data_IF_101174229323
#
_entry.id   IF_101174229323
#
_cell.length_a   1.000
_cell.length_b   1.000
_cell.length_c   1.000
_cell.angle_alpha   90.00
_cell.angle_beta   90.00
_cell.angle_gamma   90.00
#
_symmetry.space_group_name_H-M   'P 1'
#
loop_
_entity.id
_entity.type
_entity.pdbx_description
1 polymer ?
#
# COMPACT_ATOMS: atom_id res chain seq x y z
N UNK A 1 -32.24 4.04 40.87
CA UNK A 1 -31.87 3.78 39.43
C UNK A 1 -31.22 4.52 38.82
N UNK A 2 -29.82 3.92 38.50
CA UNK A 2 -28.69 4.22 38.16
C UNK A 2 -28.20 3.51 36.39
N UNK A 3 -28.47 4.26 35.61
CA UNK A 3 -28.53 4.31 34.54
C UNK A 3 -27.11 4.25 34.15
N UNK A 4 -26.35 2.81 33.26
CA UNK A 4 -25.05 2.71 33.14
C UNK A 4 -24.63 3.89 32.09
N UNK A 5 -24.32 4.21 31.51
CA UNK A 5 -22.94 4.61 30.86
C UNK A 5 -22.18 3.82 29.91
N UNK A 6 -22.31 3.12 28.54
CA UNK A 6 -21.19 2.57 27.84
C UNK A 6 -20.16 3.39 27.53
N UNK A 7 -19.35 3.24 27.45
CA UNK A 7 -18.10 3.74 27.40
C UNK A 7 -17.66 3.05 26.00
N UNK A 8 -17.59 2.92 24.84
CA UNK A 8 -16.64 2.17 24.13
C UNK A 8 -15.43 2.79 23.72
N UNK A 9 -14.95 2.39 24.85
CA UNK A 9 -13.09 2.48 25.26
C UNK A 9 -12.27 1.34 24.07
N UNK A 10 -11.81 1.61 22.95
CA UNK A 10 -10.47 1.07 23.00
C UNK A 10 -10.15 0.04 22.95
N UNK A 11 -10.45 -1.39 22.57
CA UNK A 11 -10.16 -3.07 22.81
C UNK A 11 -8.75 -2.93 21.87
N UNK A 12 -7.74 -2.78 23.18
CA UNK A 12 -6.20 -2.42 22.11
C UNK A 12 -5.39 -2.63 23.46
N UNK A 13 -5.50 -4.30 23.68
CA UNK A 13 -5.20 -4.75 25.02
C UNK A 13 -4.42 -6.85 24.65
N UNK A 14 -4.63 -7.48 23.74
CA UNK A 14 -4.63 -8.70 23.72
C UNK A 14 -3.00 -9.56 22.60
N UNK A 15 -3.72 -8.21 21.09
CA UNK A 15 -2.94 -9.03 20.07
C UNK A 15 -1.76 -8.09 19.72
N UNK A 16 -1.29 -6.84 20.17
CA UNK A 16 0.26 -6.26 20.06
C UNK A 16 1.39 -7.49 20.05
N UNK A 17 1.48 -7.73 21.24
CA UNK A 17 2.66 -8.48 21.33
C UNK A 17 2.70 -10.06 20.45
N UNK A 18 1.91 -10.30 19.76
CA UNK A 18 1.65 -11.95 19.13
C UNK A 18 1.73 -11.44 17.49
N UNK A 19 1.40 -9.69 16.98
CA UNK A 19 1.69 -9.26 15.88
C UNK A 19 3.22 -8.15 16.12
N UNK A 20 4.00 -8.50 17.44
CA UNK A 20 4.62 -8.09 17.26
C UNK A 20 6.34 -8.89 17.08
N UNK A 21 5.96 -10.06 17.49
CA UNK A 21 6.55 -10.97 17.76
C UNK A 21 6.79 -11.67 15.97
N UNK A 22 5.59 -11.47 15.17
CA UNK A 22 5.48 -12.14 13.67
C UNK A 22 6.29 -11.27 13.20
N UNK A 23 6.63 -9.74 13.43
CA UNK A 23 7.22 -8.99 12.68
C UNK A 23 8.51 -9.28 13.28
N UNK A 24 9.14 -9.63 14.38
CA UNK A 24 10.05 -9.86 14.61
C UNK A 24 10.69 -11.25 14.01
N UNK A 25 10.28 -12.33 13.68
CA UNK A 25 9.99 -13.69 12.77
C UNK A 25 10.36 -13.26 11.89
N UNK A 26 10.01 -11.88 10.76
CA UNK A 26 9.85 -12.00 9.78
C UNK A 26 10.86 -11.23 9.31
N UNK A 27 11.28 -10.06 10.40
CA UNK A 27 12.81 -9.90 10.37
C UNK A 27 14.09 -10.52 10.48
N UNK A 28 13.86 -11.65 11.21
CA UNK A 28 14.75 -12.75 11.38
C UNK A 28 15.33 -13.13 10.09
N UNK A 29 14.03 -13.91 9.38
CA UNK A 29 13.85 -14.56 8.25
C UNK A 29 14.31 -13.96 7.02
N UNK A 30 14.64 -12.80 7.15
CA UNK A 30 15.12 -11.36 5.77
C UNK A 30 16.48 -11.16 6.66
N UNK A 31 17.34 -11.82 7.76
CA UNK A 31 18.30 -11.42 8.24
C UNK A 31 18.83 -10.15 8.63
N UNK A 32 17.78 -9.62 9.36
CA UNK A 32 17.22 -7.93 9.81
C UNK A 32 18.14 -8.10 11.18
N UNK A 33 19.49 -7.20 11.68
CA UNK A 33 19.56 -7.21 12.90
C UNK A 33 18.81 -6.37 14.14
N UNK A 34 18.98 -6.16 14.68
CA UNK A 34 18.40 -5.55 15.77
C UNK A 34 19.17 -4.25 15.41
N UNK A 35 17.83 -3.06 15.43
CA UNK A 35 17.35 -1.90 15.32
C UNK A 35 17.68 -1.79 13.54
N UNK A 36 17.86 -2.52 12.69
CA UNK A 36 17.34 -2.67 11.29
C UNK A 36 16.00 -2.81 10.95
N UNK A 37 15.53 -1.58 10.16
CA UNK A 37 13.83 -1.70 9.86
C UNK A 37 13.98 -2.72 8.74
N UNK A 38 13.00 -3.12 8.56
CA UNK A 38 12.18 -3.82 7.58
C UNK A 38 11.61 -2.70 6.74
N UNK A 39 12.11 -3.19 5.46
CA UNK A 39 11.44 -2.02 4.33
C UNK A 39 10.89 -2.40 3.55
N UNK A 40 9.32 -2.00 3.92
CA UNK A 40 8.51 -2.38 2.60
C UNK A 40 7.80 -1.84 1.36
N UNK A 41 8.02 -1.54 0.17
CA UNK A 41 7.24 -0.69 -0.74
C UNK A 41 5.70 -1.54 -1.59
N UNK A 42 5.06 -1.06 -1.37
CA UNK A 42 4.36 -1.33 -2.53
C UNK A 42 4.50 0.01 -4.20
N UNK A 43 4.61 -0.71 -4.37
CA UNK A 43 4.62 -0.31 -6.25
C UNK A 43 3.32 -0.62 -6.79
N UNK A 44 2.73 1.16 -6.74
CA UNK A 44 1.64 1.13 -7.63
C UNK A 44 0.49 1.44 -6.70
N UNK A 45 -0.09 2.81 -6.85
CA UNK A 45 -1.14 3.35 -6.06
C UNK A 45 -2.81 3.33 -6.92
N UNK A 46 -3.21 2.42 -7.26
CA UNK A 46 -4.25 2.03 -7.35
C UNK A 46 -5.50 1.37 -6.55
N UNK A 47 -6.42 0.68 -6.51
CA UNK A 47 -7.52 0.33 -5.69
C UNK A 47 -6.47 -0.67 -4.54
N UNK A 48 -5.93 -1.56 -5.38
CA UNK A 48 -5.26 -2.91 -4.38
C UNK A 48 -4.06 -2.39 -4.01
N UNK A 49 -3.05 -1.51 -4.39
CA UNK A 49 -2.13 -1.67 -4.19
C UNK A 49 -1.79 -0.43 -2.97
N UNK A 50 -2.86 0.27 -2.98
CA UNK A 50 -2.99 1.21 -2.19
C UNK A 50 -3.69 0.63 -0.68
N UNK A 51 -4.60 -0.26 -0.74
CA UNK A 51 -5.63 -0.87 0.26
C UNK A 51 -4.66 -1.88 0.75
N UNK A 52 -3.84 -2.31 0.08
CA UNK A 52 -3.13 -3.69 0.58
C UNK A 52 -1.76 -2.78 1.39
N UNK A 53 -0.91 -1.82 0.98
CA UNK A 53 -0.27 -0.72 1.81
C UNK A 53 -0.81 -0.33 3.01
N UNK A 54 -2.25 0.09 3.11
CA UNK A 54 -3.02 0.91 4.02
C UNK A 54 -3.31 -0.57 5.31
N UNK A 55 -2.98 -1.53 4.82
CA UNK A 55 -3.35 -2.58 5.25
C UNK A 55 -2.24 -3.14 6.34
N UNK A 56 -1.12 -3.05 5.92
CA UNK A 56 0.33 -3.43 6.44
C UNK A 56 0.43 -2.18 7.04
N UNK A 57 0.60 -1.12 6.93
CA UNK A 57 0.75 -0.01 7.76
C UNK A 57 -0.61 0.24 9.27
N UNK A 58 -1.81 0.09 8.96
CA UNK A 58 -2.32 -0.04 9.92
C UNK A 58 -2.08 -1.34 10.97
N UNK A 59 -2.00 -2.43 10.57
CA UNK A 59 -1.17 -3.57 11.59
C UNK A 59 0.33 -3.08 12.03
N UNK A 60 0.98 -2.63 11.25
CA UNK A 60 2.72 -2.92 11.64
C UNK A 60 2.51 -1.51 11.70
N UNK A 61 2.50 -0.69 11.50
CA UNK A 61 3.07 0.62 11.17
C UNK A 61 3.12 1.81 12.33
N UNK A 62 2.64 1.09 13.37
CA UNK A 62 3.00 1.80 14.95
C UNK A 62 4.77 1.15 15.62
N UNK A 63 5.03 0.34 14.66
CA UNK A 63 6.16 -0.59 15.25
C UNK A 63 7.59 0.71 14.40
N UNK A 64 7.72 1.75 14.57
CA UNK A 64 8.66 2.86 13.92
C UNK A 64 9.55 2.55 13.99
N UNK A 65 10.27 1.91 14.82
CA UNK A 65 11.61 1.52 14.89
C UNK A 65 12.20 -0.03 14.47
N UNK A 66 10.72 -0.90 14.01
CA UNK A 66 11.06 -2.31 13.13
C UNK A 66 10.77 -1.98 12.02
N UNK A 67 9.81 -1.78 11.62
CA UNK A 67 9.34 -1.50 9.85
C UNK A 67 8.77 -0.40 9.52
N UNK A 68 9.29 -0.34 8.41
CA UNK A 68 8.89 1.36 7.48
C UNK A 68 8.21 0.89 6.49
N UNK A 69 6.85 1.52 5.69
CA UNK A 69 6.17 0.55 5.43
C UNK A 69 5.84 2.26 4.16
N UNK A 70 6.11 2.07 2.71
CA UNK A 70 6.09 3.21 1.50
C UNK A 70 4.76 2.41 0.63
N UNK A 71 3.91 4.04 -0.10
CA UNK A 71 4.36 3.63 -1.41
C UNK A 71 4.58 4.47 -2.53
N UNK A 72 4.79 3.54 -3.46
CA UNK A 72 4.94 4.47 -5.11
C UNK A 72 4.05 5.11 -5.27
N UNK A 73 3.92 5.90 -5.83
CA UNK A 73 2.78 6.76 -6.97
C UNK A 73 3.40 7.43 -7.97
N UNK A 74 3.32 7.31 -8.86
CA UNK A 74 3.64 8.20 -10.44
C UNK A 74 2.96 9.54 -10.35
N UNK A 75 3.95 10.75 -9.91
CA UNK A 75 3.63 12.19 -9.55
C UNK A 75 2.34 12.26 -10.54
N UNK A 76 2.08 13.65 -10.71
CA UNK A 76 1.36 14.27 -11.72
C UNK A 76 -0.25 14.04 -11.82
N UNK A 77 -0.66 12.84 -11.48
CA UNK A 77 -1.97 12.74 -12.00
C UNK A 77 -2.79 13.77 -10.98
N UNK A 78 -3.51 14.97 -11.74
CA UNK A 78 -4.44 15.73 -10.89
C UNK A 78 -6.00 15.00 -10.93
N UNK A 79 -6.29 15.83 -9.95
CA UNK A 79 -7.39 15.70 -9.34
C UNK A 79 -8.49 16.75 -10.10
N UNK A 80 -9.57 16.39 -10.76
CA UNK A 80 -10.77 17.44 -11.20
C UNK A 80 -11.52 17.80 -9.95
N UNK A 81 -11.93 18.84 -10.47
CA UNK A 81 -13.71 19.73 -9.86
C UNK A 81 -14.44 18.61 -9.13
N UNK A 82 -14.72 17.98 -10.38
CA UNK A 82 -15.87 17.08 -9.55
C UNK A 82 -15.43 16.25 -9.11
N UNK A 83 -15.02 15.13 -8.65
CA UNK A 83 -13.74 14.60 -7.87
C UNK A 83 -13.28 15.09 -6.81
N UNK A 84 -13.03 16.66 -6.77
CA UNK A 84 -12.67 17.10 -5.45
C UNK A 84 -13.87 17.70 -4.52
N UNK A 85 -14.84 18.27 -5.55
CA UNK A 85 -16.14 18.22 -4.87
C UNK A 85 -16.45 17.07 -3.72
N UNK A 86 -16.60 15.84 -4.54
CA UNK A 86 -16.97 14.59 -3.83
C UNK A 86 -16.39 14.31 -2.92
N UNK A 87 -14.59 13.98 -2.83
CA UNK A 87 -13.98 13.86 -1.92
C UNK A 87 -14.84 14.95 -0.83
N UNK A 88 -14.39 16.32 -0.93
CA UNK A 88 -14.86 17.22 0.13
C UNK A 88 -16.22 16.79 0.89
N UNK A 89 -17.25 16.48 -0.02
CA UNK A 89 -18.49 15.28 0.79
C UNK A 89 -17.99 14.45 1.51
N UNK A 90 -17.36 13.01 1.41
CA UNK A 90 -16.91 12.39 1.77
C UNK A 90 -16.56 12.45 3.37
N UNK A 91 -15.11 13.68 2.83
CA UNK A 91 -14.24 14.55 4.52
C UNK A 91 -15.70 14.58 5.01
N UNK A 92 -16.52 15.81 5.13
CA UNK A 92 -17.62 15.98 6.04
C UNK A 92 -18.29 14.78 6.03
N UNK A 93 -18.73 13.82 5.49
CA UNK A 93 -19.51 12.75 5.96
C UNK A 93 -18.92 12.04 6.82
N UNK A 94 -17.74 12.02 7.49
CA UNK A 94 -16.87 11.02 8.62
C UNK A 94 -16.43 12.35 9.67
N UNK A 95 -16.93 12.64 10.55
CA UNK A 95 -16.32 12.67 11.80
C UNK A 95 -14.37 12.65 11.97
N UNK A 96 -14.07 11.37 12.01
CA UNK A 96 -12.93 10.78 12.75
C UNK A 96 -12.14 11.25 11.37
N UNK A 97 -11.99 11.30 9.88
CA UNK A 97 -11.52 12.47 9.36
C UNK A 97 -11.50 13.44 9.10
N UNK A 98 -12.51 14.12 9.38
CA UNK A 98 -12.42 15.23 9.45
C UNK A 98 -11.88 16.13 10.61
N UNK A 99 -11.79 15.10 11.92
CA UNK A 99 -10.65 16.35 13.31
C UNK A 99 -9.58 15.52 12.68
N UNK A 100 -9.24 14.44 12.16
CA UNK A 100 -7.98 14.38 12.06
C UNK A 100 -7.10 15.21 10.81
N UNK A 101 -8.00 15.62 10.19
CA UNK A 101 -7.08 16.30 8.60
C UNK A 101 -7.34 18.15 9.90
N UNK A 102 -8.09 18.29 10.40
CA UNK A 102 -8.45 19.51 11.23
C UNK A 102 -7.36 19.94 12.22
N UNK A 103 -6.85 18.81 12.90
CA UNK A 103 -5.79 18.79 13.67
C UNK A 103 -4.21 18.59 13.21
N UNK A 104 -4.16 18.19 11.68
CA UNK A 104 -3.20 18.81 10.97
C UNK A 104 -2.95 19.54 9.81
N UNK A 105 -4.22 20.42 10.12
CA UNK A 105 -4.23 21.37 8.96
C UNK A 105 -3.99 21.22 7.72
N UNK A 106 -4.69 19.94 7.25
CA UNK A 106 -5.18 19.80 5.94
C UNK A 106 -6.60 19.69 5.53
N UNK A 107 -6.92 20.30 6.23
CA UNK A 107 -8.74 20.69 5.77
C UNK A 107 -8.63 21.49 4.84
N UNK A 108 -7.94 22.84 5.24
CA UNK A 108 -8.05 23.78 4.27
C UNK A 108 -7.71 23.50 2.61
N UNK A 109 -6.68 22.68 2.53
CA UNK A 109 -6.27 22.47 1.17
C UNK A 109 -7.20 21.65 0.37
N UNK A 110 -8.29 21.21 0.94
CA UNK A 110 -9.79 20.53 0.54
C UNK A 110 -10.63 21.36 0.19
N UNK A 111 -10.91 22.64 0.88
CA UNK A 111 -12.03 23.68 0.44
C UNK A 111 -11.71 24.78 -0.43
N UNK A 112 -9.93 24.71 -0.09
CA UNK A 112 -9.38 25.34 -1.58
C UNK A 112 -9.96 24.97 -2.89
N UNK A 113 -9.57 23.09 -3.18
CA UNK A 113 -9.62 22.70 -4.12
C UNK A 113 -10.97 22.59 -4.64
N UNK A 114 -11.95 22.22 -3.70
CA UNK A 114 -13.57 22.99 -4.27
C UNK A 114 -14.24 23.45 -4.76
N UNK A 115 -13.24 25.22 -4.16
CA UNK A 115 -13.18 26.13 -4.57
C UNK A 115 -12.83 26.62 -6.24
N UNK A 116 -12.17 25.79 -6.31
CA UNK A 116 -11.11 26.19 -7.48
C UNK A 116 -9.83 26.55 -7.77
N UNK A 117 -9.47 26.90 -6.09
CA UNK A 117 -8.33 27.59 -6.00
C UNK A 117 -7.08 27.09 -5.80
N UNK A 118 -7.30 26.42 -5.67
CA UNK A 118 -6.00 25.02 -5.84
C UNK A 118 -6.33 23.65 -7.08
N UNK A 119 -5.52 23.32 -7.72
CA UNK A 119 -5.35 21.86 -8.02
C UNK A 119 -5.04 20.90 -6.52
N UNK A 120 -5.82 19.79 -6.84
CA UNK A 120 -5.00 18.86 -6.01
C UNK A 120 -4.24 17.82 -6.88
N UNK A 121 -3.37 16.78 -6.21
CA UNK A 121 -2.98 15.83 -6.77
C UNK A 121 -3.25 14.47 -6.35
N UNK A 122 -3.36 13.17 -6.68
CA UNK A 122 -3.49 12.56 -6.49
C UNK A 122 -2.59 11.53 -5.36
N UNK A 123 -1.44 12.07 -5.71
CA UNK A 123 0.03 11.70 -4.12
C UNK A 123 -0.47 12.77 -3.05
N UNK A 124 -0.97 13.31 -2.93
CA UNK A 124 -1.35 14.48 -2.03
C UNK A 124 -2.58 13.67 -0.89
N UNK A 125 -3.22 13.67 -1.92
CA UNK A 125 -4.53 13.07 -1.56
C UNK A 125 -4.50 11.78 -0.73
N UNK A 126 -3.58 10.74 -1.09
CA UNK A 126 -3.31 9.59 -0.69
C UNK A 126 -2.37 9.83 0.66
N UNK A 127 -1.63 10.80 0.83
CA UNK A 127 -0.57 11.17 1.58
C UNK A 127 -1.51 11.22 3.11
N UNK A 128 -2.83 11.52 2.98
CA UNK A 128 -3.73 11.99 3.78
C UNK A 128 -5.10 10.34 3.99
N UNK A 129 -4.92 9.81 3.16
CA UNK A 129 -5.45 8.41 3.36
C UNK A 129 -6.53 8.29 2.04
N UNK A 130 -6.87 8.89 1.00
CA UNK A 130 -7.69 9.35 0.19
C UNK A 130 -7.24 8.24 -1.06
N UNK A 131 -7.46 7.27 -1.92
CA UNK A 131 -7.25 6.79 -3.18
C UNK A 131 -8.18 6.87 -4.26
N UNK A 132 -7.80 8.00 -5.10
CA UNK A 132 -8.59 8.53 -6.11
C UNK A 132 -9.26 7.40 -7.43
N UNK A 133 -8.77 5.81 -6.99
CA UNK A 133 -9.94 5.27 -7.45
C UNK A 133 -10.85 4.52 -6.46
N UNK A 134 -11.14 4.82 -4.93
CA UNK A 134 -11.95 4.57 -3.77
C UNK A 134 -12.21 5.47 -3.28
N UNK A 135 -12.53 6.98 -3.86
CA UNK A 135 -13.06 8.35 -2.42
C UNK A 135 -13.36 7.99 -1.23
N UNK A 136 -14.95 7.30 -1.82
CA UNK A 136 -15.82 6.87 -0.71
C UNK A 136 -15.00 6.12 0.42
N UNK A 137 -14.06 5.42 0.43
CA UNK A 137 -13.70 4.63 1.45
C UNK A 137 -11.99 5.09 1.90
N UNK A 138 -12.18 6.63 2.38
CA UNK A 138 -11.27 6.75 3.24
C UNK A 138 -9.90 5.33 3.57
N UNK A 139 -8.90 5.47 3.86
CA UNK A 139 -7.65 4.71 4.06
C UNK A 139 -6.92 5.28 5.48
N UNK A 140 -6.25 4.82 6.36
CA UNK A 140 -4.86 5.55 6.80
C UNK A 140 -3.67 5.90 6.31
N UNK A 141 -3.40 7.36 6.77
CA UNK A 141 -2.27 8.02 5.75
C UNK A 141 -1.09 7.45 5.60
N UNK A 142 -0.59 7.15 4.65
CA UNK A 142 0.27 6.85 3.97
C UNK A 142 1.90 7.28 3.34
N UNK A 143 2.48 6.66 3.92
CA UNK A 143 4.13 7.84 3.65
C UNK A 143 4.16 7.25 1.62
N UNK A 144 3.87 8.40 1.22
CA UNK A 144 3.84 8.19 -0.34
C UNK A 144 4.92 8.88 -1.08
N UNK A 145 5.66 8.07 -1.68
CA UNK A 145 6.82 8.41 -2.69
C UNK A 145 6.82 8.47 -4.10
N UNK A 146 7.13 9.66 -4.43
CA UNK A 146 6.80 9.82 -6.04
C UNK A 146 7.93 9.18 -6.92
N UNK A 147 9.31 9.31 -6.52
CA UNK A 147 10.34 8.76 -7.42
C UNK A 147 10.79 7.23 -7.16
N UNK A 148 10.85 6.68 -7.98
CA UNK A 148 10.48 5.11 -7.92
C UNK A 148 11.85 4.46 -7.78
N UNK A 149 12.62 5.13 -8.13
CA UNK A 149 14.41 5.12 -7.28
C UNK A 149 14.63 5.05 -5.93
N UNK A 150 14.05 5.79 -5.43
CA UNK A 150 13.95 6.10 -3.87
C UNK A 150 13.42 5.03 -3.61
N UNK A 151 11.97 5.10 -3.85
CA UNK A 151 10.77 3.99 -3.53
C UNK A 151 11.47 2.22 -3.31
N UNK A 152 12.27 2.22 -3.81
CA UNK A 152 12.58 0.66 -4.08
C UNK A 152 14.14 0.61 -4.24
N UNK A 153 14.92 1.46 -3.75
CA UNK A 153 16.63 1.53 -3.46
C UNK A 153 16.80 0.20 -2.44
N UNK A 154 16.40 0.47 -1.62
CA UNK A 154 16.64 -0.28 -0.25
C UNK A 154 15.77 -0.80 0.47
N UNK A 155 14.56 -1.37 -0.43
CA UNK A 155 12.97 -2.17 0.08
C UNK A 155 13.98 -3.59 0.27
N UNK A 156 13.62 -3.99 1.28
CA UNK A 156 13.35 -5.72 1.52
C UNK A 156 12.13 -6.19 1.10
N UNK A 157 10.90 -5.97 0.98
CA UNK A 157 10.26 -6.67 0.23
C UNK A 157 9.40 -5.43 -0.55
N UNK A 158 9.03 -6.19 -1.87
CA UNK A 158 8.30 -5.12 -3.04
C UNK A 158 7.12 -5.88 -3.03
N UNK A 159 5.60 -5.39 -3.07
CA UNK A 159 4.84 -5.56 -3.40
C UNK A 159 4.68 -4.83 -4.82
N UNK A 160 4.25 -5.46 -5.91
CA UNK A 160 3.84 -5.18 -6.70
C UNK A 160 2.05 -5.17 -7.14
N UNK A 161 1.43 -3.58 -7.12
CA UNK A 161 0.55 -3.46 -7.03
C UNK A 161 -0.03 -2.90 -8.56
N UNK A 162 0.72 -2.50 -8.90
CA UNK A 162 0.79 -2.60 -11.01
C UNK A 162 0.04 -2.77 -11.34
N UNK A 163 -1.10 -2.35 -12.50
CA UNK A 163 -1.96 -3.32 -13.43
C UNK A 163 -0.69 -4.33 -14.34
N UNK A 164 -1.08 -5.62 -15.12
CA UNK A 164 -0.12 -6.24 -15.76
C UNK A 164 0.10 -5.77 -16.50
N UNK A 165 -0.93 -4.96 -17.52
CA UNK A 165 -0.07 -4.43 -18.35
C UNK A 165 0.92 -3.08 -18.27
N UNK A 166 1.14 -3.21 -17.16
CA UNK A 166 2.65 -1.90 -16.76
C UNK A 166 3.77 -2.91 -15.52
N UNK A 167 3.16 -3.77 -15.65
CA UNK A 167 4.54 -4.42 -14.73
C UNK A 167 5.32 -4.32 -15.54
N UNK A 168 5.54 -5.09 -16.66
CA UNK A 168 7.17 -5.04 -17.17
C UNK A 168 7.42 -3.47 -17.11
N UNK A 169 7.04 -2.47 -18.00
CA UNK A 169 7.74 -1.31 -18.08
C UNK A 169 8.13 -0.95 -16.98
N UNK A 170 7.38 -1.08 -15.34
CA UNK A 170 7.81 -0.87 -14.05
C UNK A 170 8.72 -1.36 -13.95
N UNK A 171 9.08 -2.87 -13.74
CA UNK A 171 10.02 -3.87 -13.61
C UNK A 171 10.79 -3.38 -14.19
N UNK A 172 11.24 -3.16 -15.37
CA UNK A 172 12.13 -3.15 -16.36
C UNK A 172 13.41 -1.97 -15.53
N UNK A 173 12.18 -0.83 -15.27
CA UNK A 173 13.14 0.36 -14.90
C UNK A 173 13.70 -0.26 -13.23
N UNK A 174 12.65 -0.57 -12.78
CA UNK A 174 13.49 -0.99 -11.19
C UNK A 174 14.59 -1.97 -11.24
N UNK A 175 14.62 -3.03 -12.26
CA UNK A 175 16.01 -3.50 -12.56
C UNK A 175 16.85 -3.12 -13.00
N UNK A 176 16.79 -1.96 -13.23
CA UNK A 176 18.42 -1.06 -13.57
C UNK A 176 18.96 -0.23 -12.22
N UNK A 177 17.54 0.02 -11.34
CA UNK A 177 18.20 0.31 -9.51
C UNK A 177 18.86 -0.79 -9.00
N UNK A 178 19.19 -2.04 -9.22
CA UNK A 178 19.08 -2.93 -8.48
C UNK A 178 20.21 -3.72 -8.69
N UNK A 179 20.71 -3.02 -10.10
CA UNK A 179 22.35 -4.30 -10.49
C UNK A 179 23.14 -3.70 -9.57
N UNK A 180 22.82 -2.90 -8.60
CA UNK A 180 24.55 -2.32 -7.67
C UNK A 180 23.98 -3.04 -6.25
N UNK A 181 22.75 -3.71 -6.45
CA UNK A 181 22.24 -4.36 -4.54
C UNK A 181 23.11 -5.70 -4.59
N UNK A 182 23.50 -5.90 -3.57
CA UNK A 182 24.22 -7.44 -3.11
C UNK A 182 22.94 -8.11 -2.46
N UNK A 183 21.97 -7.64 -2.06
CA UNK A 183 20.87 -8.61 -1.76
C UNK A 183 19.43 -8.09 -2.48
N UNK A 184 18.35 -9.14 -2.70
CA UNK A 184 17.69 -9.22 -3.87
C UNK A 184 16.34 -8.84 -2.38
N UNK A 185 15.50 -7.76 -3.33
CA UNK A 185 14.19 -7.89 -2.47
C UNK A 185 12.96 -9.30 -2.72
N UNK A 186 12.61 -9.40 -1.86
CA UNK A 186 11.15 -10.75 -1.97
C UNK A 186 9.81 -9.46 -2.73
N UNK A 187 9.57 -9.83 -3.80
CA UNK A 187 8.63 -9.73 -4.40
C UNK A 187 7.27 -10.39 -4.19
N UNK A 188 6.51 -9.40 -3.68
CA UNK A 188 4.92 -10.04 -3.55
C UNK A 188 4.01 -9.81 -4.61
N UNK A 189 3.29 -10.02 -5.88
CA UNK A 189 2.75 -9.72 -7.07
C UNK A 189 0.76 -9.86 -6.47
N UNK A 190 0.40 -8.88 -6.25
CA UNK A 190 -1.04 -8.77 -6.33
C UNK A 190 -1.79 -8.63 -8.03
N UNK A 191 -0.97 -8.01 -8.58
CA UNK A 191 -1.38 -8.18 -9.98
C UNK A 191 -2.03 -9.20 -10.20
N UNK A 192 -2.94 -9.13 -10.95
CA UNK A 192 -3.60 -10.17 -11.21
C UNK A 192 -4.41 -9.91 -12.85
N UNK A 193 -4.20 -11.24 -13.86
CA UNK A 193 -4.16 -11.04 -15.69
C UNK A 193 -2.89 -11.48 -16.29
N UNK A 194 -3.16 -11.10 -17.41
CA UNK A 194 -2.07 -12.01 -18.23
C UNK A 194 -1.63 -10.98 -19.62
N UNK A 195 -0.32 -10.91 -20.07
CA UNK A 195 -0.25 -10.25 -21.41
C UNK A 195 -0.05 -11.13 -22.45
N UNK A 196 -0.15 -10.63 -23.89
CA UNK A 196 -0.21 -11.29 -24.95
C UNK A 196 1.93 -10.50 -25.13
N UNK A 197 2.08 -11.27 -25.05
CA UNK A 197 3.70 -10.99 -25.64
C UNK A 197 3.89 -11.88 -27.02
N UNK A 198 4.68 -11.20 -28.43
CA UNK A 198 4.20 -11.40 -29.44
C UNK A 198 5.80 -11.69 -29.87
N UNK A 199 6.47 -11.38 -29.16
CA UNK A 199 8.18 -11.25 -29.66
C UNK A 199 8.78 -12.61 -28.62
N UNK A 200 9.55 -13.54 -28.76
CA UNK A 200 10.22 -14.01 -30.63
C UNK A 200 9.33 -14.93 -30.95
N UNK A 201 7.70 -15.08 -29.87
CA UNK A 201 6.62 -16.29 -30.62
C UNK A 201 5.63 -15.63 -29.57
N UNK A 202 4.46 -15.20 -30.55
CA UNK A 202 3.01 -15.16 -29.64
C UNK A 202 2.89 -16.52 -28.78
N UNK A 203 2.86 -15.60 -27.59
CA UNK A 203 2.62 -16.35 -25.84
C UNK A 203 1.96 -15.31 -24.84
N UNK A 204 1.33 -16.31 -24.13
CA UNK A 204 0.72 -15.83 -23.07
C UNK A 204 1.52 -15.60 -21.91
N UNK A 205 2.10 -14.36 -21.20
CA UNK A 205 2.48 -14.60 -19.99
C UNK A 205 1.96 -13.51 -18.78
N UNK A 206 2.14 -14.16 -17.54
CA UNK A 206 1.73 -14.06 -16.38
C UNK A 206 2.58 -13.12 -15.73
N UNK A 207 2.24 -12.07 -14.65
CA UNK A 207 2.66 -11.08 -14.03
C UNK A 207 4.16 -11.83 -13.31
N UNK A 208 4.20 -12.48 -12.92
CA UNK A 208 5.20 -13.77 -12.06
C UNK A 208 6.09 -13.55 -13.15
N UNK A 209 6.03 -14.31 -14.57
CA UNK A 209 7.10 -14.52 -15.80
C UNK A 209 7.71 -12.87 -16.05
N UNK A 210 7.01 -11.87 -15.84
CA UNK A 210 7.17 -10.46 -16.29
C UNK A 210 8.20 -10.70 -15.49
N UNK A 211 8.22 -10.36 -13.75
CA UNK A 211 9.04 -9.75 -12.86
C UNK A 211 10.45 -10.74 -12.97
N UNK A 212 10.28 -11.89 -13.10
CA UNK A 212 11.25 -12.75 -13.64
C UNK A 212 11.97 -12.54 -14.48
N UNK A 213 11.23 -12.31 -15.52
CA UNK A 213 12.29 -11.84 -16.74
C UNK A 213 13.00 -10.36 -16.47
N UNK A 214 12.33 -9.34 -15.83
CA UNK A 214 13.26 -8.13 -15.41
C UNK A 214 13.91 -8.29 -14.27
N UNK A 215 13.98 -9.39 -13.74
CA UNK A 215 14.82 -9.55 -12.40
C UNK A 215 15.82 -10.62 -13.08
N UNK A 216 16.07 -11.13 -14.19
CA UNK A 216 16.65 -11.91 -14.91
C UNK A 216 18.56 -11.71 -14.00
N UNK A 217 19.19 -10.83 -13.39
CA UNK A 217 20.23 -10.32 -12.68
C UNK A 217 19.67 -11.07 -11.43
N UNK A 218 18.96 -11.59 -10.81
CA UNK A 218 18.63 -11.67 -9.57
C UNK A 218 17.83 -12.96 -9.36
N UNK A 219 18.66 -13.38 -8.31
CA UNK A 219 18.48 -14.92 -8.20
C UNK A 219 17.06 -15.14 -7.19
N UNK A 220 15.85 -15.44 -7.95
CA UNK A 220 14.94 -15.44 -7.18
C UNK A 220 14.28 -16.53 -6.02
N UNK A 221 14.57 -16.69 -4.88
CA UNK A 221 13.81 -17.19 -3.85
C UNK A 221 12.79 -16.73 -3.57
N UNK A 222 11.88 -17.60 -4.32
CA UNK A 222 10.36 -17.29 -4.30
C UNK A 222 9.64 -18.39 -3.22
N UNK A 223 10.21 -19.29 -2.57
CA UNK A 223 8.90 -20.89 -2.30
C UNK A 223 9.03 -20.27 -0.67
N UNK A 224 10.04 -20.38 0.21
CA UNK A 224 9.59 -20.53 1.42
C UNK A 224 8.85 -19.41 2.18
N UNK A 225 9.25 -18.18 1.57
CA UNK A 225 9.20 -17.43 2.37
C UNK A 225 7.62 -16.17 2.25
N UNK A 226 7.10 -17.00 0.97
CA UNK A 226 5.88 -16.79 0.49
C UNK A 226 4.80 -17.46 1.61
N UNK A 227 5.05 -18.54 2.06
CA UNK A 227 4.06 -19.05 2.74
C UNK A 227 4.10 -18.56 4.10
N UNK A 228 5.09 -18.15 4.57
CA UNK A 228 5.63 -17.49 6.27
C UNK A 228 4.19 -15.98 6.14
N UNK A 229 5.04 -15.41 4.54
CA UNK A 229 4.58 -14.35 4.43
C UNK A 229 2.53 -14.34 3.76
N UNK A 230 2.28 -14.95 3.52
CA UNK A 230 0.74 -15.57 3.40
C UNK A 230 0.14 -16.18 4.26
N UNK A 231 0.56 -17.12 5.71
CA UNK A 231 0.02 -17.33 6.37
C UNK A 231 0.33 -15.85 7.58
N UNK A 232 1.43 -15.08 7.83
CA UNK A 232 1.38 -14.29 8.77
C UNK A 232 0.10 -12.71 8.03
N UNK A 233 0.20 -12.67 6.98
CA UNK A 233 -0.45 -11.50 6.25
C UNK A 233 -1.30 -11.95 6.07
N UNK A 234 -2.35 -12.21 5.05
CA UNK A 234 -3.40 -12.76 5.14
C UNK A 234 -4.15 -13.83 5.98
N UNK A 235 -3.83 -14.79 6.96
CA UNK A 235 -4.67 -14.98 7.84
C UNK A 235 -4.87 -14.01 8.84
N UNK A 236 -4.26 -13.01 9.00
CA UNK A 236 -5.03 -11.45 9.92
C UNK A 236 -5.09 -10.50 8.83
N UNK A 237 -5.21 -10.35 7.37
CA UNK A 237 -6.18 -10.26 6.65
C UNK A 237 -7.26 -11.13 6.31
N UNK A 238 -8.20 -11.47 7.38
CA UNK A 238 -9.19 -12.11 6.45
C UNK A 238 -10.17 -12.14 5.82
N UNK A 239 -9.60 -12.82 4.52
CA UNK A 239 -10.82 -12.53 3.51
C UNK A 239 -12.09 -11.95 3.00
N UNK A 240 -12.75 -12.33 4.86
CA UNK A 240 -13.92 -12.15 5.10
C UNK A 240 -14.03 -10.23 5.68
N UNK A 241 -12.96 -9.69 6.36
CA UNK A 241 -12.81 -8.60 6.35
C UNK A 241 -12.78 -7.56 5.59
N UNK A 242 -11.78 -8.13 4.33
CA UNK A 242 -11.88 -7.69 2.90
C UNK A 242 -13.41 -7.72 2.32
N UNK A 243 -14.24 -8.46 2.46
CA UNK A 243 -15.16 -8.46 1.76
C UNK A 243 -16.35 -7.44 2.79
N UNK A 244 -16.37 -8.17 3.75
CA UNK A 244 -17.22 -7.21 4.37
C UNK A 244 -17.27 -5.47 4.88
N UNK A 245 -15.97 -5.08 4.81
CA UNK A 245 -16.30 -3.54 4.63
C UNK A 245 -16.00 -2.80 3.59
N UNK A 246 -15.64 -3.65 2.27
CA UNK A 246 -15.30 -2.55 1.23
C UNK A 246 -16.17 -3.15 -0.07
N UNK A 247 -16.99 -4.84 0.47
CA UNK A 247 -17.70 -5.19 -0.66
C UNK A 247 -19.15 -4.21 -1.36
N UNK A 248 -19.54 -3.84 -0.38
CA UNK A 248 -20.53 -2.86 0.02
C UNK A 248 -20.48 -1.64 -1.20
N UNK A 249 -19.04 -0.95 -1.40
CA UNK A 249 -18.60 -0.50 -2.07
C UNK A 249 -19.08 -0.37 -3.44
N UNK A 250 -18.67 -1.69 -3.59
CA UNK A 250 -18.49 -2.50 -5.34
C UNK A 250 -20.30 -2.82 -5.88
N UNK A 251 -20.83 -2.05 -5.30
CA UNK A 251 -22.17 -2.28 -5.53
C UNK A 251 -23.52 -1.65 -5.35
N UNK A 252 -22.93 -0.16 -5.52
CA UNK A 252 -23.66 0.87 -5.31
C UNK A 252 -23.38 1.44 -6.36
#
# INVERSE_FOLDING_TARGET
>A
MVGSVHVNGSVHGGNGTATEERLDELRRLLGKSEGDLLKIVSVGAGAWGSVFAALLQDAYGHFRDKVQIRIWRRPGRTVDRSTAEHLFEVINSREDVLRRLIRRCAYLKYVEARLGDRTLYADEILKDGFCLNMIETPLCPLKVVTNLQEAVWDADIVVNGVPSTETREVFDEISEYWKERISVPVIISLAKGIEASLDPIPRIITPTQMISSASKNLSCLCLRILNSITTSFLEEAEWYWLQEKYYDSWHA
#
